data_IF_764626401399
#
_entry.id   IF_764626401399
#
_cell.length_a   1.000
_cell.length_b   1.000
_cell.length_c   1.000
_cell.angle_alpha   90.00
_cell.angle_beta   90.00
_cell.angle_gamma   90.00
#
_symmetry.space_group_name_H-M   'P 1'
#
loop_
_entity.id
_entity.type
_entity.pdbx_description
1 polymer ?
#
# COMPACT_ATOMS: atom_id res chain seq x y z
N UNK A 1 -17.81 -21.87 -14.23
CA UNK A 1 -17.30 -21.20 -12.56
C UNK A 1 -18.91 -20.36 -12.38
N UNK A 2 -18.80 -20.17 -11.30
CA UNK A 2 -20.13 -19.63 -10.90
C UNK A 2 -19.18 -18.06 -10.81
N UNK A 3 -19.83 -16.59 -11.05
CA UNK A 3 -19.65 -15.58 -10.77
C UNK A 3 -20.63 -14.80 -9.84
N UNK A 4 -20.36 -14.61 -8.75
CA UNK A 4 -20.78 -13.44 -7.69
C UNK A 4 -20.59 -12.34 -8.03
N UNK A 5 -21.53 -11.29 -8.48
CA UNK A 5 -20.96 -9.52 -8.51
C UNK A 5 -21.55 -9.37 -7.11
N UNK A 6 -20.85 -8.24 -6.51
CA UNK A 6 -20.95 -7.79 -5.45
C UNK A 6 -21.61 -6.02 -5.39
N UNK A 7 -22.38 -5.62 -5.43
CA UNK A 7 -22.77 -4.27 -4.84
C UNK A 7 -21.91 -3.14 -4.14
N UNK A 8 -21.59 -2.18 -4.68
CA UNK A 8 -20.58 -1.55 -3.45
C UNK A 8 -21.04 -1.53 -1.81
N UNK A 9 -22.31 -1.95 -1.63
CA UNK A 9 -22.91 -2.13 -0.26
C UNK A 9 -22.13 -3.22 0.24
N UNK A 10 -22.82 -4.19 -0.49
CA UNK A 10 -21.93 -5.96 -0.19
C UNK A 10 -20.57 -5.75 -0.34
N UNK A 11 -20.08 -4.83 -1.02
CA UNK A 11 -18.64 -5.12 -1.37
C UNK A 11 -17.96 -4.52 0.11
N UNK A 12 -18.52 -3.23 0.71
CA UNK A 12 -18.35 -2.49 1.70
C UNK A 12 -18.15 -3.51 2.94
N UNK A 13 -19.34 -4.60 3.24
CA UNK A 13 -19.46 -5.54 4.19
C UNK A 13 -19.01 -6.25 3.91
N UNK A 14 -18.39 -6.72 3.06
CA UNK A 14 -17.47 -7.69 3.25
C UNK A 14 -15.95 -7.16 3.69
N UNK A 15 -15.86 -6.05 2.93
CA UNK A 15 -14.12 -5.37 3.74
C UNK A 15 -14.48 -5.06 4.90
N UNK A 16 -15.51 -4.90 5.22
CA UNK A 16 -15.72 -4.33 6.78
C UNK A 16 -14.94 -5.90 7.55
N UNK A 17 -15.50 -6.92 7.12
CA UNK A 17 -15.43 -8.20 7.86
C UNK A 17 -14.28 -8.79 7.70
N UNK A 18 -13.56 -8.77 6.64
CA UNK A 18 -12.11 -8.59 6.41
C UNK A 18 -11.27 -8.12 7.49
N UNK A 19 -11.81 -6.96 7.09
CA UNK A 19 -11.00 -5.74 8.36
C UNK A 19 -11.04 -5.99 10.14
N UNK A 20 -12.46 -6.42 10.08
CA UNK A 20 -12.27 -7.23 11.77
C UNK A 20 -11.56 -8.42 12.06
N UNK A 21 -11.92 -9.69 10.93
CA UNK A 21 -10.62 -10.54 10.85
C UNK A 21 -9.55 -10.45 10.68
N UNK A 22 -9.06 -8.95 10.85
CA UNK A 22 -7.71 -8.37 10.42
C UNK A 22 -7.03 -8.96 11.20
N UNK A 23 -7.94 -7.46 12.27
CA UNK A 23 -7.69 -7.16 13.90
C UNK A 23 -7.71 -8.19 14.51
N UNK A 24 -8.70 -9.17 14.71
CA UNK A 24 -8.49 -10.57 15.53
C UNK A 24 -7.29 -11.13 15.09
N UNK A 25 -6.88 -10.87 14.32
CA UNK A 25 -5.49 -12.17 13.67
C UNK A 25 -4.35 -11.31 14.32
N UNK A 26 -4.34 -9.58 14.51
CA UNK A 26 -3.08 -8.78 14.60
C UNK A 26 -2.95 -9.21 16.60
N UNK A 27 -4.48 -8.88 16.43
CA UNK A 27 -4.50 -8.89 18.14
C UNK A 27 -4.69 -10.30 18.49
N UNK A 28 -4.19 -11.76 18.34
CA UNK A 28 -3.97 -12.89 18.24
C UNK A 28 -2.76 -13.59 18.18
N UNK A 29 -2.03 -12.72 16.96
CA UNK A 29 -0.69 -13.08 16.77
C UNK A 29 0.54 -12.17 17.18
N UNK A 30 0.77 -12.89 17.80
CA UNK A 30 2.26 -11.87 18.41
C UNK A 30 3.14 -11.41 17.48
N UNK A 31 3.60 -12.21 16.13
CA UNK A 31 4.56 -12.16 15.05
C UNK A 31 3.64 -10.36 14.66
N UNK A 32 2.76 -10.28 13.72
CA UNK A 32 2.20 -9.71 13.59
C UNK A 32 1.93 -8.30 14.11
N UNK A 33 1.34 -8.09 15.68
CA UNK A 33 1.81 -7.27 16.25
C UNK A 33 3.04 -6.40 16.43
N UNK A 34 4.08 -7.67 16.91
CA UNK A 34 5.61 -7.03 17.01
C UNK A 34 6.12 -6.34 15.93
N UNK A 35 5.57 -6.81 14.92
CA UNK A 35 6.25 -6.04 13.51
C UNK A 35 5.19 -4.75 12.77
N UNK A 36 4.26 -5.03 13.81
CA UNK A 36 3.43 -3.07 13.43
C UNK A 36 2.58 -3.72 11.84
N UNK A 37 2.54 -4.91 11.88
CA UNK A 37 1.68 -5.06 10.43
C UNK A 37 0.26 -4.56 10.45
N UNK A 38 -0.40 -4.27 9.68
CA UNK A 38 -1.65 -3.26 9.61
C UNK A 38 -2.84 -4.29 9.41
N UNK A 39 -3.87 -4.15 10.45
CA UNK A 39 -4.98 -5.22 10.68
C UNK A 39 -5.58 -5.61 8.53
N UNK A 40 -5.61 -4.16 8.24
CA UNK A 40 -6.20 -4.17 6.52
C UNK A 40 -5.10 -5.36 5.78
N UNK A 41 -3.89 -5.27 5.97
CA UNK A 41 -2.83 -6.17 4.94
C UNK A 41 -3.55 -7.31 5.04
N UNK A 42 -3.52 -7.77 6.63
CA UNK A 42 -3.34 -9.37 7.53
C UNK A 42 -5.02 -9.48 6.87
N UNK A 43 -5.88 -8.99 6.95
CA UNK A 43 -7.15 -9.48 6.37
C UNK A 43 -7.28 -9.64 4.46
N UNK A 44 -6.83 -8.58 4.20
CA UNK A 44 -6.84 -8.70 2.90
C UNK A 44 -5.92 -9.65 2.03
N UNK A 45 -4.99 -10.28 3.01
CA UNK A 45 -3.99 -11.19 2.28
C UNK A 45 -4.63 -12.53 2.68
N UNK A 46 -5.04 -12.29 3.57
CA UNK A 46 -5.99 -13.79 3.97
C UNK A 46 -7.16 -14.24 2.90
N UNK A 47 -8.14 -12.80 2.24
CA UNK A 47 -9.29 -12.85 1.55
C UNK A 47 -8.40 -13.31 0.22
N UNK A 48 -7.28 -12.50 -0.30
CA UNK A 48 -7.08 -13.03 -1.13
C UNK A 48 -6.29 -14.34 -1.70
N UNK A 49 -5.94 -14.76 -0.77
CA UNK A 49 -5.28 -16.28 -0.67
C UNK A 49 -6.27 -17.00 -1.12
N UNK A 50 -7.49 -17.06 0.40
CA UNK A 50 -8.70 -17.82 -0.14
C UNK A 50 -9.76 -17.47 -1.22
N UNK A 51 -9.64 -16.36 -1.92
CA UNK A 51 -10.32 -15.71 -3.11
C UNK A 51 -9.60 -16.89 -4.49
N UNK A 52 -7.95 -16.41 -3.94
CA UNK A 52 -7.57 -17.38 -5.20
C UNK A 52 -7.53 -18.88 -5.58
N UNK A 53 -7.46 -19.51 -4.35
CA UNK A 53 -7.60 -20.94 -4.12
C UNK A 53 -9.12 -21.15 -4.53
N UNK A 54 -10.18 -20.57 -4.30
CA UNK A 54 -11.83 -20.57 -4.45
C UNK A 54 -11.92 -20.52 -5.84
N UNK A 55 -10.74 -19.56 -6.77
CA UNK A 55 -11.11 -19.11 -8.39
C UNK A 55 -10.34 -20.50 -8.84
N UNK A 56 -9.15 -21.11 -8.43
CA UNK A 56 -8.21 -21.75 -8.62
C UNK A 56 -8.94 -23.18 -8.93
N UNK A 57 -9.63 -23.22 -7.96
CA UNK A 57 -10.48 -24.48 -7.79
C UNK A 57 -12.14 -24.73 -8.84
N UNK A 58 -12.42 -23.31 -9.62
CA UNK A 58 -13.17 -23.42 -10.72
C UNK A 58 -14.71 -22.86 -9.83
N UNK A 59 -14.77 -22.81 -8.59
CA UNK A 59 -15.89 -22.92 -7.99
C UNK A 59 -16.35 -21.87 -8.01
N UNK A 60 -15.88 -20.62 -7.63
CA UNK A 60 -16.50 -19.35 -7.57
C UNK A 60 -15.74 -18.24 -7.88
N UNK A 61 -16.28 -17.11 -8.33
CA UNK A 61 -15.29 -16.06 -8.96
C UNK A 61 -16.22 -14.69 -8.16
N UNK A 62 -15.41 -14.05 -7.83
CA UNK A 62 -16.22 -12.44 -6.59
C UNK A 62 -15.86 -11.44 -7.41
N UNK A 63 -16.15 -10.66 -8.11
CA UNK A 63 -16.49 -9.10 -8.87
C UNK A 63 -17.14 -8.42 -7.31
N UNK A 64 -16.31 -7.29 -7.37
CA UNK A 64 -16.47 -6.17 -6.44
C UNK A 64 -16.59 -4.98 -7.22
N UNK A 65 -17.82 -4.40 -6.84
CA UNK A 65 -18.06 -3.39 -7.30
C UNK A 65 -16.70 -2.32 -6.33
N UNK A 66 -16.51 -1.18 -7.19
CA UNK A 66 -15.17 -0.60 -6.65
C UNK A 66 -15.67 1.00 -6.44
N UNK A 67 -16.78 1.79 -6.41
CA UNK A 67 -17.53 2.93 -6.34
C UNK A 67 -17.15 3.53 -5.50
N UNK A 68 -17.25 2.95 -4.11
CA UNK A 68 -17.46 3.44 -2.86
C UNK A 68 -15.72 3.58 -2.59
N UNK A 69 -15.11 2.22 -3.02
CA UNK A 69 -13.35 2.60 -3.06
C UNK A 69 -12.82 3.64 -3.17
N UNK A 70 -13.03 4.20 -4.40
CA UNK A 70 -13.09 5.54 -5.52
C UNK A 70 -13.75 6.75 -4.89
N UNK A 71 -14.72 6.61 -4.08
CA UNK A 71 -15.00 8.33 -3.03
C UNK A 71 -14.63 8.20 -2.34
N UNK A 72 -14.16 6.86 -1.16
CA UNK A 72 -13.53 7.11 -0.06
C UNK A 72 -12.03 7.67 0.01
N UNK A 73 -11.56 7.08 -1.11
CA UNK A 73 -10.38 7.24 -1.70
C UNK A 73 -10.13 8.74 -2.07
N UNK A 74 -10.74 9.47 -2.45
CA UNK A 74 -10.95 10.81 -3.06
C UNK A 74 -10.89 11.47 -1.35
N UNK A 75 -12.15 11.26 -0.92
CA UNK A 75 -12.34 11.96 0.44
C UNK A 75 -11.16 11.74 1.12
N UNK A 76 -9.60 10.84 1.58
CA UNK A 76 -9.28 10.68 1.80
C UNK A 76 -7.85 11.24 1.66
N UNK A 77 -7.71 11.54 0.11
CA UNK A 77 -7.07 12.73 -0.47
C UNK A 77 -7.20 14.16 -0.19
N UNK A 78 -8.07 14.22 0.25
CA UNK A 78 -9.15 15.76 0.18
C UNK A 78 -8.78 16.24 1.93
N UNK A 79 -9.29 14.95 2.94
CA UNK A 79 -8.67 15.00 4.38
C UNK A 79 -7.16 15.22 4.45
N UNK A 80 -6.45 14.67 3.94
CA UNK A 80 -5.14 14.27 3.88
C UNK A 80 -4.29 16.48 3.43
N UNK A 81 -4.88 16.58 2.34
CA UNK A 81 -4.45 18.27 1.44
C UNK A 81 -5.23 18.96 2.18
N UNK A 82 -6.24 19.28 3.06
CA UNK A 82 -6.60 20.09 4.39
C UNK A 82 -5.85 20.34 5.80
N UNK A 83 -5.25 19.21 5.85
CA UNK A 83 -4.07 19.25 7.02
C UNK A 83 -2.84 19.73 6.54
N UNK A 84 -2.48 20.04 5.15
CA UNK A 84 -1.47 20.65 4.49
C UNK A 84 -1.58 22.31 4.76
N UNK A 85 -0.58 23.13 5.44
CA UNK A 85 -0.68 24.22 6.01
C UNK A 85 0.62 24.61 5.55
N UNK A 86 0.62 25.87 5.08
CA UNK A 86 1.68 26.97 4.59
C UNK A 86 2.71 26.99 5.68
N UNK A 87 1.94 27.68 6.89
CA UNK A 87 2.02 28.09 8.20
C UNK A 87 2.66 26.60 8.82
N UNK A 88 2.62 26.04 8.71
CA UNK A 88 3.23 24.10 9.13
C UNK A 88 4.40 24.17 8.30
N UNK A 89 4.24 24.46 6.92
CA UNK A 89 5.80 24.16 6.51
C UNK A 89 6.66 25.37 6.60
N UNK A 90 6.11 26.71 6.89
CA UNK A 90 7.50 27.64 7.40
C UNK A 90 7.63 27.26 8.51
N UNK A 91 7.15 26.60 9.50
CA UNK A 91 7.86 26.13 10.87
C UNK A 91 8.41 25.40 11.03
N UNK A 92 8.54 24.20 10.18
CA UNK A 92 9.29 23.53 9.47
C UNK A 92 10.87 23.63 8.77
N UNK A 93 11.13 25.53 8.14
CA UNK A 93 12.23 25.89 8.66
C UNK A 93 13.04 25.15 7.10
N UNK A 94 14.38 25.25 7.26
CA UNK A 94 14.91 24.68 6.40
C UNK A 94 15.26 23.19 6.58
N UNK A 95 14.89 22.65 7.70
CA UNK A 95 15.32 20.91 7.65
C UNK A 95 13.93 20.42 6.53
N UNK A 96 12.71 20.76 6.89
CA UNK A 96 11.51 20.21 5.74
C UNK A 96 11.94 20.26 4.40
N UNK A 97 12.62 21.73 3.79
CA UNK A 97 12.74 21.76 2.36
C UNK A 97 14.04 20.93 1.87
N UNK A 98 14.73 21.37 2.91
CA UNK A 98 15.63 19.99 2.29
C UNK A 98 15.38 18.65 2.76
N UNK A 99 14.30 17.98 3.53
CA UNK A 99 14.10 16.69 3.30
C UNK A 99 13.38 16.93 2.39
N UNK A 100 12.08 17.59 1.56
CA UNK A 100 11.11 17.47 0.79
C UNK A 100 12.41 17.21 -0.52
N UNK A 101 13.43 18.02 -0.75
CA UNK A 101 14.31 17.86 -2.26
C UNK A 101 14.97 17.18 -2.30
N UNK A 102 15.31 16.12 -0.87
CA UNK A 102 15.87 14.78 -0.49
C UNK A 102 14.93 13.36 -1.18
N UNK A 103 13.54 13.57 -0.35
CA UNK A 103 12.79 12.67 -1.44
C UNK A 103 12.31 13.23 -2.63
N UNK A 104 12.22 13.92 -3.60
CA UNK A 104 12.01 14.15 -4.47
C UNK A 104 13.35 13.36 -5.80
N UNK A 105 14.37 13.68 -4.96
CA UNK A 105 15.77 12.87 -5.59
C UNK A 105 15.20 11.41 -5.30
N UNK A 106 15.09 10.82 -4.38
CA UNK A 106 14.99 9.58 -3.77
C UNK A 106 13.60 8.67 -4.75
N UNK A 107 12.30 9.64 -4.56
CA UNK A 107 11.74 9.65 -5.72
C UNK A 107 12.05 9.59 -7.56
N UNK A 108 12.86 10.01 -8.08
CA UNK A 108 13.67 10.00 -8.88
C UNK A 108 14.19 9.32 -9.30
N UNK A 109 15.14 8.46 -8.07
CA UNK A 109 16.10 7.73 -8.50
C UNK A 109 15.22 5.97 -8.63
N UNK A 110 14.58 6.09 -7.97
CA UNK A 110 13.53 4.91 -7.71
C UNK A 110 12.89 4.71 -8.93
N UNK A 111 12.34 5.75 -9.92
CA UNK A 111 11.32 5.97 -11.26
C UNK A 111 12.65 5.35 -11.78
N UNK A 112 13.76 5.27 -12.10
CA UNK A 112 15.23 4.85 -12.98
C UNK A 112 15.76 3.82 -12.81
N UNK A 113 15.48 3.51 -11.91
CA UNK A 113 15.76 2.27 -11.01
C UNK A 113 14.65 1.77 -11.63
N UNK A 114 13.54 1.49 -11.33
CA UNK A 114 12.05 0.81 -11.62
C UNK A 114 12.41 0.86 -13.03
N UNK A 115 12.17 1.55 -13.53
CA UNK A 115 12.41 1.56 -15.96
C UNK A 115 13.25 0.72 -16.10
N UNK A 116 14.44 1.05 -15.40
CA UNK A 116 15.73 0.54 -15.97
C UNK A 116 15.48 -0.65 -15.58
N UNK A 117 15.04 -1.59 -14.46
CA UNK A 117 15.23 -3.08 -14.27
C UNK A 117 14.01 -3.15 -14.88
N UNK A 118 12.77 -2.63 -15.40
CA UNK A 118 11.27 -3.17 -16.40
C UNK A 118 11.93 -3.47 -17.65
N UNK A 119 12.61 -2.65 -18.26
CA UNK A 119 13.62 -2.48 -19.72
C UNK A 119 14.23 -3.88 -19.89
N UNK A 120 15.18 -3.54 -18.91
CA UNK A 120 16.59 -4.87 -19.16
C UNK A 120 15.60 -6.72 -19.10
N UNK A 121 14.50 -6.78 -18.19
CA UNK A 121 13.57 -8.06 -18.27
C UNK A 121 12.85 -8.00 -19.54
N UNK A 122 13.34 -6.83 -20.48
CA UNK A 122 12.05 -6.60 -21.72
C UNK A 122 10.58 -6.45 -21.43
N UNK A 123 9.95 -5.79 -20.17
CA UNK A 123 8.85 -5.46 -20.23
C UNK A 123 8.31 -4.05 -19.75
N UNK A 124 7.66 -3.63 -20.25
CA UNK A 124 7.10 -1.59 -20.05
C UNK A 124 7.83 -1.16 -18.97
N UNK A 125 9.07 -0.05 -19.48
CA UNK A 125 9.48 0.85 -18.55
C UNK A 125 8.33 1.13 -17.56
N UNK A 126 6.97 1.43 -18.49
CA UNK A 126 6.19 1.98 -17.18
C UNK A 126 5.94 1.00 -16.22
N UNK A 127 5.55 -0.08 -16.28
CA UNK A 127 5.45 -1.14 -15.12
C UNK A 127 6.48 -0.73 -13.97
N UNK A 128 7.94 -0.71 -14.08
CA UNK A 128 8.86 -0.22 -13.39
C UNK A 128 8.02 0.95 -12.09
N UNK A 129 7.30 2.01 -12.86
CA UNK A 129 6.90 3.03 -11.94
C UNK A 129 5.94 2.07 -10.94
N UNK A 130 4.97 1.40 -11.67
CA UNK A 130 4.07 0.99 -10.55
C UNK A 130 4.89 0.06 -9.69
N UNK A 131 6.12 -0.65 -9.74
CA UNK A 131 7.01 -1.20 -8.58
C UNK A 131 7.72 -0.32 -7.84
N UNK A 132 8.02 0.87 -8.38
CA UNK A 132 9.09 2.22 -7.78
C UNK A 132 8.19 3.24 -7.16
N UNK A 133 8.76 4.23 -7.28
CA UNK A 133 7.97 5.12 -6.20
C UNK A 133 6.73 5.57 -6.02
N UNK A 134 5.65 4.69 -7.14
CA UNK A 134 4.09 5.10 -7.04
C UNK A 134 3.63 4.36 -5.50
N UNK A 135 3.87 2.83 -5.28
CA UNK A 135 3.72 2.23 -4.16
C UNK A 135 4.74 2.32 -3.15
N UNK A 136 5.89 2.76 -3.43
CA UNK A 136 6.65 2.80 -2.50
C UNK A 136 7.08 3.93 -1.15
N UNK A 137 6.44 4.79 -1.88
CA UNK A 137 6.63 6.51 -1.52
C UNK A 137 5.25 6.41 -1.28
N UNK A 138 4.31 6.23 -2.07
CA UNK A 138 2.92 6.69 -1.88
C UNK A 138 1.93 5.43 -1.31
N UNK A 139 2.14 4.55 -1.29
CA UNK A 139 1.67 3.61 -0.75
C UNK A 139 0.26 3.24 -1.59
N UNK A 140 -0.85 2.35 -0.80
CA UNK A 140 -1.91 1.96 -1.46
C UNK A 140 -2.58 2.78 -1.96
N UNK A 141 -2.65 4.09 -1.72
CA UNK A 141 -3.63 5.51 -1.98
C UNK A 141 -3.00 5.36 -3.39
N UNK A 142 -1.87 5.85 -3.37
CA UNK A 142 -1.18 5.94 -4.99
C UNK A 142 -1.10 5.56 -5.85
N UNK A 143 -0.97 3.93 -5.37
CA UNK A 143 -0.94 2.59 -6.34
C UNK A 143 -2.61 2.48 -6.64
N UNK A 144 -3.57 2.75 -5.84
CA UNK A 144 -4.95 2.63 -6.24
C UNK A 144 -5.38 3.87 -7.67
N UNK A 145 -4.79 5.25 -7.50
CA UNK A 145 -4.78 5.92 -8.23
C UNK A 145 -4.45 5.97 -9.60
N UNK A 146 -2.97 5.49 -9.30
CA UNK A 146 -1.84 5.81 -10.52
C UNK A 146 -1.81 4.67 -11.41
N UNK A 147 -2.23 3.32 -10.81
CA UNK A 147 -2.64 2.13 -11.28
C UNK A 147 -3.39 2.24 -12.79
N UNK A 148 -4.95 2.15 -12.65
CA UNK A 148 -5.79 2.03 -13.45
C UNK A 148 -5.35 3.34 -14.49
N UNK A 149 -4.61 4.56 -14.38
CA UNK A 149 -4.08 5.46 -14.99
C UNK A 149 -3.02 4.53 -15.77
N UNK A 150 -2.67 4.04 -15.37
CA UNK A 150 -1.32 3.10 -15.83
C UNK A 150 -1.75 2.26 -17.13
N UNK A 151 -2.80 1.80 -16.87
CA UNK A 151 -3.48 0.56 -17.51
C UNK A 151 -4.13 1.37 -18.62
N UNK A 152 -5.08 2.83 -18.28
CA UNK A 152 -5.23 3.03 -19.61
C UNK A 152 -4.26 3.90 -20.80
N UNK A 153 -3.09 4.22 -19.83
CA UNK A 153 -1.47 4.42 -20.91
C UNK A 153 -1.61 2.99 -21.68
N UNK A 154 -1.80 2.09 -21.53
CA UNK A 154 -1.85 0.10 -21.99
C UNK A 154 -0.81 -0.55 -21.88
N UNK A 155 -0.67 -0.13 -20.19
CA UNK A 155 0.38 -1.13 -19.55
C UNK A 155 -0.40 -1.85 -18.59
N UNK A 156 -0.46 -3.57 -19.50
CA UNK A 156 -1.38 -4.42 -18.90
C UNK A 156 -0.87 -5.01 -17.51
N UNK A 157 -1.87 -4.99 -16.23
CA UNK A 157 -2.05 -5.18 -14.79
C UNK A 157 -1.19 -4.47 -13.93
N UNK A 158 -1.35 -3.01 -14.71
CA UNK A 158 -0.63 -2.24 -14.21
C UNK A 158 -0.84 -1.76 -12.43
N UNK A 159 -2.51 -1.56 -12.52
CA UNK A 159 -3.02 -1.69 -11.28
C UNK A 159 -2.71 -2.85 -10.17
N UNK A 160 -2.74 -4.11 -10.42
CA UNK A 160 -2.13 -5.48 -9.45
C UNK A 160 -1.12 -5.16 -9.21
N UNK A 161 0.33 -5.54 -10.21
CA UNK A 161 1.06 -4.66 -9.80
C UNK A 161 1.47 -3.91 -8.99
N UNK A 162 1.09 -2.47 -8.98
CA UNK A 162 1.00 -1.64 -7.86
C UNK A 162 0.58 -1.64 -6.86
N UNK A 163 -0.22 -2.53 -6.39
CA UNK A 163 -0.99 -2.91 -5.17
C UNK A 163 -0.26 -3.93 -4.57
N UNK A 164 0.17 -5.10 -5.24
CA UNK A 164 0.98 -6.02 -4.87
C UNK A 164 2.74 -5.46 -4.56
N UNK A 165 3.02 -4.90 -4.88
CA UNK A 165 3.98 -3.86 -4.78
C UNK A 165 3.91 -3.00 -3.44
N UNK A 166 2.77 -2.19 -3.39
CA UNK A 166 2.71 -0.90 -2.16
C UNK A 166 2.52 -2.25 -0.92
N UNK A 167 1.51 -3.60 -0.63
CA UNK A 167 1.53 -4.25 -0.10
C UNK A 167 2.83 -4.74 0.40
N UNK A 168 3.98 -4.94 -0.53
CA UNK A 168 5.11 -6.16 -0.17
C UNK A 168 5.93 -4.57 0.44
N UNK A 169 6.00 -3.48 0.23
CA UNK A 169 7.02 -2.33 0.41
C UNK A 169 6.34 -2.16 2.01
N UNK A 170 4.99 -2.25 2.41
CA UNK A 170 4.61 -1.97 3.53
C UNK A 170 5.01 -2.99 4.77
N UNK A 171 5.02 -4.02 4.49
CA UNK A 171 5.35 -5.09 5.34
C UNK A 171 6.88 -4.74 5.15
N UNK A 172 7.58 -5.14 4.44
CA UNK A 172 9.40 -4.78 4.40
C UNK A 172 9.78 -3.72 4.75
N UNK A 173 8.75 -2.42 4.92
CA UNK A 173 9.04 -1.20 5.94
C UNK A 173 9.22 -1.54 7.09
N UNK A 174 8.14 -2.20 7.23
CA UNK A 174 7.84 -2.07 8.97
C UNK A 174 8.75 -3.35 9.44
N UNK A 175 9.16 -4.40 8.70
CA UNK A 175 10.38 -5.20 9.49
C UNK A 175 11.64 -4.28 9.33
N UNK A 176 12.10 -3.72 8.16
CA UNK A 176 13.49 -3.28 8.04
C UNK A 176 13.41 -2.19 9.43
N UNK A 177 11.87 -1.24 9.29
CA UNK A 177 12.48 -0.07 10.68
C UNK A 177 12.51 -0.43 11.80
N UNK A 178 11.39 -1.86 12.24
CA UNK A 178 11.75 -2.16 13.44
C UNK A 178 13.30 -2.61 13.73
N UNK A 179 13.71 -3.37 12.49
CA UNK A 179 15.02 -3.91 12.67
C UNK A 179 15.95 -2.74 13.38
N UNK A 180 15.72 -1.67 12.49
CA UNK A 180 17.22 -0.37 12.44
C UNK A 180 16.85 0.23 13.67
N UNK A 181 15.37 0.27 14.36
CA UNK A 181 15.15 0.71 15.93
C UNK A 181 15.95 -0.32 16.59
N UNK A 182 16.13 -1.64 16.67
CA UNK A 182 16.71 -2.57 17.76
C UNK A 182 18.06 -2.46 17.81
N UNK A 183 18.47 -1.70 16.50
CA UNK A 183 20.16 -1.95 16.74
C UNK A 183 20.82 -0.34 16.87
N UNK A 184 19.82 0.59 16.76
CA UNK A 184 19.94 1.88 16.85
C UNK A 184 19.93 2.51 18.66
N UNK A 185 19.05 1.60 19.03
CA UNK A 185 18.25 1.84 20.34
C UNK A 185 18.96 0.75 21.81
N UNK A 186 20.16 -0.19 21.97
CA UNK A 186 20.41 -0.63 22.60
C UNK A 186 20.67 -0.22 24.02
N UNK A 187 20.47 0.60 24.47
CA UNK A 187 20.97 1.63 25.73
C UNK A 187 19.73 2.09 25.96
N UNK A 188 18.87 2.81 25.64
CA UNK A 188 17.91 3.46 26.12
C UNK A 188 17.03 3.01 27.00
N UNK A 189 17.43 3.79 28.56
CA UNK A 189 17.05 3.24 29.97
C UNK A 189 14.91 3.44 29.88
N UNK A 190 14.62 2.37 29.62
CA UNK A 190 13.16 2.85 30.02
C UNK A 190 12.52 3.44 31.41
N UNK A 191 12.11 4.62 31.04
CA UNK A 191 12.01 5.57 32.15
C UNK A 191 11.38 4.47 33.19
N UNK A 192 11.72 4.42 34.72
CA UNK A 192 11.13 3.67 35.75
C UNK A 192 9.90 4.49 35.73
N UNK A 193 8.78 3.74 35.73
CA UNK A 193 6.91 4.59 35.90
C UNK A 193 7.22 4.19 37.50
#
# INVERSE_FOLDING_TARGET
MKTIELDMYQATAVAALVLLLGRVLVAKISILRRYCIPAPVVGGFLYAIVHTIVRGMGILEISCDMTLKNVFMVAFFCSVGFTASFRMLKKGGVQTVVFLALSAVMVILQNILGAGLASVFGLDPRLGLATGSIPMVGGHGTAGSFGPLLEELGVANASVVAIASATYGLVAGCVIGLSLIHISEPTRPEPIS
#
